data_IF_321099882981
#
_entry.id   IF_321099882981
#
_cell.length_a   1.000
_cell.length_b   1.000
_cell.length_c   1.000
_cell.angle_alpha   90.00
_cell.angle_beta   90.00
_cell.angle_gamma   90.00
#
_symmetry.space_group_name_H-M   'P 1'
#
loop_
_entity.id
_entity.type
_entity.pdbx_description
1 polymer ?
#
# COMPACT_ATOMS: atom_id res chain seq x y z
N UNK A 1 10.01 -16.76 -2.85
CA UNK A 1 10.13 -16.02 -3.88
C UNK A 1 11.05 -14.32 -3.51
N UNK A 2 11.23 -13.63 -4.47
CA UNK A 2 11.41 -12.31 -4.32
C UNK A 2 11.03 -11.64 -4.83
N UNK A 3 10.01 -10.52 -4.42
CA UNK A 3 9.24 -10.09 -4.94
C UNK A 3 9.77 -8.55 -4.65
N UNK A 4 9.44 -8.03 -5.98
CA UNK A 4 9.84 -6.39 -5.83
C UNK A 4 8.90 -5.94 -6.28
N UNK A 5 8.03 -4.25 -5.16
CA UNK A 5 7.64 -3.25 -5.26
C UNK A 5 8.36 -2.07 -5.58
N UNK A 6 7.54 -1.39 -6.35
CA UNK A 6 7.70 -0.07 -6.78
C UNK A 6 7.03 0.79 -6.16
N UNK A 7 7.26 2.00 -4.99
CA UNK A 7 6.43 3.07 -5.14
C UNK A 7 5.87 2.63 -3.08
N UNK A 8 6.57 3.57 -1.73
CA UNK A 8 6.49 3.62 -0.74
C UNK A 8 5.10 3.77 -0.41
N UNK A 9 4.20 3.88 -1.22
CA UNK A 9 2.83 4.69 -0.98
C UNK A 9 1.27 3.95 -0.80
N UNK A 10 0.24 4.11 -0.69
CA UNK A 10 -0.66 3.14 0.69
C UNK A 10 -0.29 1.59 -0.18
N UNK A 11 -0.76 1.65 -1.55
CA UNK A 11 -0.62 0.53 -2.11
C UNK A 11 0.47 -0.40 -1.99
N UNK A 12 1.77 -0.05 -1.88
CA UNK A 12 2.94 -0.48 -1.99
C UNK A 12 3.06 -1.17 -0.32
N UNK A 13 2.84 -0.15 0.26
CA UNK A 13 2.81 -0.50 1.51
C UNK A 13 1.91 -1.64 1.89
N UNK A 14 0.30 -1.89 1.19
CA UNK A 14 -0.28 -2.60 1.74
C UNK A 14 0.51 -3.91 0.83
N UNK A 15 0.77 -3.77 -0.42
CA UNK A 15 0.96 -4.87 -1.16
C UNK A 15 2.16 -5.24 -0.24
N UNK A 16 3.29 -5.07 0.28
CA UNK A 16 4.12 -5.38 0.64
C UNK A 16 3.99 -5.96 1.97
N UNK A 17 2.85 -4.98 2.74
CA UNK A 17 2.46 -6.18 4.04
C UNK A 17 1.86 -7.61 3.66
N UNK A 18 0.64 -7.79 2.39
CA UNK A 18 0.48 -8.94 1.89
C UNK A 18 1.21 -10.00 1.64
N UNK A 19 2.52 -9.41 0.85
CA UNK A 19 3.39 -10.32 0.53
C UNK A 19 4.09 -10.91 1.48
N UNK A 20 4.35 -10.24 2.41
CA UNK A 20 5.39 -10.95 3.55
C UNK A 20 4.55 -11.74 4.40
N UNK A 21 3.23 -11.84 4.43
CA UNK A 21 2.52 -12.71 5.27
C UNK A 21 2.98 -14.37 4.91
N UNK A 22 3.66 -14.73 4.00
CA UNK A 22 4.39 -15.85 3.51
C UNK A 22 5.49 -15.84 3.70
N UNK A 23 6.18 -16.20 5.01
CA UNK A 23 7.67 -16.41 4.97
C UNK A 23 8.51 -16.54 4.30
N UNK A 24 8.12 -17.37 3.26
CA UNK A 24 9.19 -18.00 1.98
C UNK A 24 8.97 -16.97 1.00
N UNK A 25 8.26 -15.87 1.52
CA UNK A 25 8.62 -14.48 0.36
C UNK A 25 9.80 -13.40 1.15
N UNK A 26 10.36 -13.12 -0.14
CA UNK A 26 11.68 -11.94 0.53
C UNK A 26 11.14 -10.68 -0.64
N UNK A 27 10.49 -9.91 0.07
CA UNK A 27 10.04 -8.37 -0.59
C UNK A 27 11.01 -7.63 -0.72
N UNK A 28 10.97 -6.63 -1.64
CA UNK A 28 12.27 -5.67 -1.72
C UNK A 28 11.05 -4.34 -1.95
N UNK A 29 10.86 -3.39 -0.91
CA UNK A 29 9.78 -2.23 -1.31
C UNK A 29 10.95 -1.09 -1.77
N UNK A 30 10.65 -0.32 -2.87
CA UNK A 30 11.60 0.82 -3.38
C UNK A 30 10.45 2.09 -3.36
N UNK A 31 10.93 3.10 -2.76
CA UNK A 31 11.21 4.27 -2.62
C UNK A 31 11.74 4.99 -3.14
N UNK A 32 11.30 6.42 -4.12
CA UNK A 32 12.11 7.62 -4.30
C UNK A 32 12.49 8.43 -3.13
N UNK A 33 11.12 8.61 -2.47
CA UNK A 33 11.61 9.48 -1.68
C UNK A 33 12.43 9.05 0.16
N UNK A 34 12.82 9.95 0.90
CA UNK A 34 13.74 9.34 2.00
C UNK A 34 12.35 8.69 3.11
N UNK A 35 11.31 8.78 3.25
CA UNK A 35 10.66 8.44 3.74
C UNK A 35 9.05 8.06 2.81
N UNK A 36 8.64 6.89 3.14
CA UNK A 36 6.77 5.66 2.76
C UNK A 36 5.79 7.11 3.73
N UNK A 37 4.99 6.86 2.66
CA UNK A 37 3.38 7.56 3.02
C UNK A 37 3.43 8.64 2.93
N UNK A 38 4.09 9.60 2.29
CA UNK A 38 4.49 10.78 1.66
C UNK A 38 2.91 11.49 1.36
N UNK A 39 2.10 10.89 0.05
CA UNK A 39 0.84 11.03 0.27
C UNK A 39 0.19 10.98 1.01
N UNK A 40 0.12 9.84 1.84
CA UNK A 40 -1.17 9.64 2.69
C UNK A 40 -1.17 11.19 3.49
N UNK A 41 0.06 11.21 4.44
CA UNK A 41 0.06 12.27 4.99
C UNK A 41 -0.60 13.64 4.61
N UNK A 42 -0.81 13.90 3.44
CA UNK A 42 -1.96 15.02 2.56
C UNK A 42 -2.93 14.63 2.44
N UNK A 43 -3.38 13.28 2.13
CA UNK A 43 -4.86 12.86 1.78
C UNK A 43 -5.97 13.20 3.09
N UNK A 44 -6.94 13.98 2.92
CA UNK A 44 -8.19 14.09 4.36
C UNK A 44 -8.21 15.34 5.10
N UNK A 45 -7.04 16.31 3.97
CA UNK A 45 -6.74 17.58 4.74
C UNK A 45 -5.44 16.95 5.87
N UNK A 46 -5.13 15.94 6.29
CA UNK A 46 -4.04 15.57 7.02
C UNK A 46 -4.32 14.60 7.87
N UNK A 47 -5.97 14.54 7.63
CA UNK A 47 -6.91 13.40 8.38
C UNK A 47 -6.17 11.91 7.91
N UNK A 48 -6.23 11.09 6.75
CA UNK A 48 -6.32 10.93 5.58
C UNK A 48 -7.61 9.44 5.84
N UNK A 49 -8.44 10.14 5.30
CA UNK A 49 -9.65 9.58 5.03
C UNK A 49 -9.52 7.72 4.36
N UNK A 50 -9.08 7.36 4.99
CA UNK A 50 -9.30 5.61 4.84
C UNK A 50 -10.63 5.25 3.57
N UNK A 51 -11.59 5.10 3.86
CA UNK A 51 -12.96 4.42 3.21
C UNK A 51 -14.12 4.98 3.69
N UNK A 52 -15.31 4.76 2.95
CA UNK A 52 -16.59 5.23 3.56
C UNK A 52 -17.42 4.15 3.42
N UNK A 53 -18.44 4.14 4.02
CA UNK A 53 -19.62 3.00 4.74
C UNK A 53 -20.12 3.26 3.23
N UNK A 54 -20.78 4.14 2.91
CA UNK A 54 -21.69 4.12 1.83
C UNK A 54 -20.86 3.86 0.04
N UNK A 55 -19.68 3.66 0.37
CA UNK A 55 -19.08 2.80 -0.85
C UNK A 55 -20.00 1.96 -1.65
N UNK A 56 -20.35 2.17 -3.07
CA UNK A 56 -20.68 1.38 -4.17
C UNK A 56 -20.22 1.54 -5.17
N UNK A 57 -20.63 0.90 -6.29
CA UNK A 57 -20.08 1.53 -7.62
C UNK A 57 -20.33 2.16 -8.16
N UNK A 58 -21.64 2.95 -7.89
CA UNK A 58 -21.85 4.07 -8.70
C UNK A 58 -21.02 5.34 -8.12
N UNK A 59 -20.74 5.23 -7.29
CA UNK A 59 -19.50 5.96 -6.88
C UNK A 59 -18.10 6.07 -7.69
N UNK A 60 -18.16 5.04 -8.32
CA UNK A 60 -16.73 5.12 -9.38
C UNK A 60 -17.33 5.62 -11.02
N UNK A 61 -16.18 6.54 -11.73
CA UNK A 61 -16.90 7.16 -12.89
C UNK A 61 -15.26 6.89 -14.05
N UNK A 62 -15.94 6.62 -15.20
CA UNK A 62 -14.73 6.88 -15.70
C UNK A 62 -15.26 5.88 -17.23
N UNK A 63 -14.65 5.08 -18.20
CA UNK A 63 -15.06 4.60 -19.24
C UNK A 63 -15.13 2.74 -19.17
N UNK A 64 -15.14 2.64 -17.63
CA UNK A 64 -15.24 1.16 -17.60
C UNK A 64 -15.15 0.88 -15.62
N UNK A 65 -16.08 1.66 -14.97
CA UNK A 65 -16.32 1.46 -13.59
C UNK A 65 -16.55 0.18 -13.12
N UNK A 66 -17.26 -0.76 -13.80
CA UNK A 66 -17.11 -2.12 -13.20
C UNK A 66 -15.99 -2.82 -13.17
N UNK A 67 -14.90 -2.38 -13.73
CA UNK A 67 -13.40 -3.11 -13.52
C UNK A 67 -13.21 -3.10 -12.00
N UNK A 68 -13.58 -2.34 -10.91
CA UNK A 68 -13.71 -2.09 -10.20
C UNK A 68 -14.11 -3.24 -9.17
N UNK A 69 -15.36 -3.88 -9.81
CA UNK A 69 -16.18 -4.28 -9.13
C UNK A 69 -15.45 -5.94 -8.43
N UNK A 70 -14.61 -6.50 -8.64
CA UNK A 70 -14.02 -7.73 -8.19
C UNK A 70 -13.08 -7.54 -7.67
N UNK A 71 -12.48 -6.38 -7.05
CA UNK A 71 -11.68 -6.16 -6.35
C UNK A 71 -11.96 -5.50 -4.99
N UNK A 72 -13.41 -4.56 -5.18
CA UNK A 72 -14.19 -4.42 -3.95
C UNK A 72 -15.01 -5.51 -3.75
N UNK A 73 -15.45 -6.45 -4.47
CA UNK A 73 -16.32 -7.76 -3.91
C UNK A 73 -15.22 -8.70 -3.07
N UNK A 74 -13.92 -8.56 -3.39
CA UNK A 74 -13.14 -9.74 -2.51
C UNK A 74 -12.46 -8.54 -1.21
N UNK A 75 -12.22 -7.54 -1.13
CA UNK A 75 -11.82 -6.72 -0.12
C UNK A 75 -12.27 -5.22 0.05
N UNK A 76 -13.71 -5.29 0.78
CA UNK A 76 -14.59 -4.11 0.83
C UNK A 76 -14.44 -2.66 1.51
N UNK A 77 -15.03 -2.69 1.83
CA UNK A 77 -15.05 -1.48 3.30
C UNK A 77 -14.80 -2.33 4.65
N UNK A 78 -15.47 -3.41 5.05
CA UNK A 78 -15.38 -4.14 5.93
C UNK A 78 -13.96 -4.43 6.57
N UNK A 79 -13.56 -5.10 5.33
CA UNK A 79 -12.39 -6.25 4.85
C UNK A 79 -10.93 -5.12 5.14
N UNK A 80 -11.57 -3.93 4.78
CA UNK A 80 -10.07 -2.88 4.72
C UNK A 80 -10.46 -2.76 6.36
N UNK A 81 -11.76 -1.84 6.98
CA UNK A 81 -11.67 -1.36 8.20
C UNK A 81 -10.79 -2.80 9.39
N UNK A 82 -10.88 -3.66 9.03
CA UNK A 82 -10.68 -5.15 10.00
C UNK A 82 -8.99 -5.20 9.43
N UNK A 83 -8.91 -5.24 8.31
CA UNK A 83 -7.31 -5.04 8.10
C UNK A 83 -6.86 -4.17 8.69
N UNK A 84 -7.27 -2.33 8.95
CA UNK A 84 -6.58 -1.59 9.42
C UNK A 84 -6.57 -2.13 10.86
N UNK A 85 -7.66 -2.90 11.60
CA UNK A 85 -8.06 -2.85 13.44
C UNK A 85 -6.51 -3.79 13.74
N UNK A 86 -6.61 -5.07 12.40
CA UNK A 86 -5.83 -6.36 12.77
C UNK A 86 -4.15 -5.37 12.76
N UNK A 87 -4.06 -4.25 12.21
CA UNK A 87 -3.15 -3.87 12.08
C UNK A 87 -2.60 -2.51 13.34
N UNK A 88 -3.73 -2.40 14.47
CA UNK A 88 -3.61 -1.68 15.33
C UNK A 88 -4.63 -0.18 15.31
N UNK A 89 -4.95 -0.06 14.23
CA UNK A 89 -5.78 1.69 13.95
C UNK A 89 -7.05 1.22 14.23
N UNK A 90 -7.60 2.21 15.17
CA UNK A 90 -8.89 2.72 15.73
C UNK A 90 -9.30 3.59 15.08
N UNK A 91 -10.69 3.26 14.30
CA UNK A 91 -10.99 4.28 13.39
C UNK A 91 -12.38 4.73 13.94
N UNK A 92 -12.86 6.17 13.00
CA UNK A 92 -13.98 6.66 13.61
C UNK A 92 -15.04 6.86 12.21
N UNK A 93 -16.20 6.55 12.25
CA UNK A 93 -17.30 7.18 11.14
C UNK A 93 -17.89 7.96 11.24
N UNK A 94 -17.45 9.54 10.26
CA UNK A 94 -18.56 10.56 10.32
C UNK A 94 -20.10 10.23 10.08
N UNK A 95 -20.73 11.25 10.17
CA UNK A 95 -22.17 11.18 9.79
C UNK A 95 -22.25 10.75 8.23
N UNK A 96 -21.76 11.71 7.63
CA UNK A 96 -21.24 11.28 6.28
C UNK A 96 -21.19 10.14 5.24
N UNK A 97 -20.80 8.86 6.56
CA UNK A 97 -20.36 7.29 5.97
C UNK A 97 -18.40 7.31 5.90
N UNK A 98 -17.85 8.99 6.05
CA UNK A 98 -16.19 8.41 5.52
C UNK A 98 -15.64 8.49 7.16
N UNK A 99 -14.40 7.15 6.62
CA UNK A 99 -14.02 6.74 7.74
C UNK A 99 -12.67 7.35 8.09
N UNK A 100 -12.42 7.80 9.27
CA UNK A 100 -10.91 8.15 9.80
C UNK A 100 -10.30 7.60 10.55
N UNK A 101 -9.20 7.75 11.10
CA UNK A 101 -8.25 7.21 12.51
C UNK A 101 -8.85 7.97 13.20
N UNK A 102 -9.06 7.37 14.34
CA UNK A 102 -9.34 8.00 15.87
C UNK A 102 -8.78 9.09 16.03
N UNK A 103 -7.41 9.06 16.06
CA UNK A 103 -6.47 10.50 16.71
C UNK A 103 -6.87 11.20 15.48
N UNK A 104 -7.61 11.55 14.58
CA UNK A 104 -8.06 12.48 13.42
C UNK A 104 -6.28 12.85 12.83
N UNK A 105 -5.43 11.96 12.73
CA UNK A 105 -4.38 12.38 12.21
C UNK A 105 -4.22 11.17 10.99
N UNK A 106 -3.63 11.75 9.86
CA UNK A 106 -2.74 10.65 9.00
C UNK A 106 -1.53 9.91 9.49
N UNK A 107 -0.94 10.65 9.98
CA UNK A 107 0.33 10.15 10.73
C UNK A 107 -0.12 8.56 11.31
N UNK A 108 -0.92 8.86 12.02
CA UNK A 108 -1.48 7.30 12.84
C UNK A 108 -1.19 6.20 11.66
N UNK A 109 -2.23 6.59 10.45
CA UNK A 109 -2.01 5.53 9.59
C UNK A 109 -0.45 5.11 8.83
N UNK A 110 -0.13 6.26 8.93
CA UNK A 110 1.39 5.85 8.37
C UNK A 110 2.08 4.99 9.28
N UNK A 111 2.12 5.18 10.20
CA UNK A 111 2.47 4.71 11.66
C UNK A 111 2.43 2.59 11.38
N UNK A 112 1.07 2.52 11.54
CA UNK A 112 0.70 1.15 11.51
C UNK A 112 1.08 0.41 10.25
N UNK A 113 1.06 1.17 9.15
CA UNK A 113 1.65 0.63 8.30
C UNK A 113 3.08 0.27 7.91
N UNK A 114 4.06 1.46 8.79
CA UNK A 114 5.68 1.02 8.68
C UNK A 114 5.99 0.58 9.90
N UNK A 115 5.22 0.32 10.66
CA UNK A 115 5.32 -0.86 11.60
C UNK A 115 5.04 -2.67 11.03
N UNK A 116 3.93 -2.19 10.79
CA UNK A 116 3.19 -3.21 9.47
C UNK A 116 4.85 -4.09 8.47
N UNK A 117 5.51 -3.09 8.38
CA UNK A 117 6.63 -3.38 7.58
C UNK A 117 8.11 -3.61 8.16
N UNK A 118 7.90 -3.42 9.52
CA UNK A 118 9.18 -4.00 10.65
C UNK A 118 9.19 -5.64 10.49
N UNK A 119 9.20 -6.36 9.48
CA UNK A 119 9.47 -8.19 9.38
C UNK A 119 10.54 -8.34 8.69
N UNK A 120 11.50 -9.60 9.01
CA UNK A 120 12.53 -10.31 8.87
C UNK A 120 12.77 -10.53 7.21
N UNK A 121 11.56 -10.54 6.71
CA UNK A 121 11.36 -10.80 5.22
C UNK A 121 11.16 -9.62 4.14
N UNK A 122 10.78 -8.42 4.72
CA UNK A 122 10.53 -7.12 3.89
C UNK A 122 12.08 -6.13 3.81
N UNK A 123 12.57 -6.11 3.16
CA UNK A 123 13.53 -4.78 2.64
C UNK A 123 13.46 -3.54 2.29
N UNK A 124 13.01 -2.17 2.87
CA UNK A 124 13.15 -1.19 2.47
C UNK A 124 14.28 -0.66 1.90
N UNK A 125 13.91 -0.17 0.76
CA UNK A 125 14.90 1.01 -0.21
C UNK A 125 14.39 2.17 -0.37
N UNK A 126 14.69 2.74 0.13
CA UNK A 126 14.12 4.11 0.08
C UNK A 126 15.51 5.49 -0.27
N UNK A 127 14.84 6.33 -0.53
CA UNK A 127 15.61 7.73 -1.03
C UNK A 127 16.52 6.64 -2.93
N UNK A 128 15.85 5.94 -2.96
CA UNK A 128 16.31 5.28 -4.35
C UNK A 128 15.01 4.80 -5.16
N UNK A 129 15.37 5.99 -6.22
CA UNK A 129 14.36 5.84 -7.66
C UNK A 129 15.10 4.62 -8.47
N UNK A 130 13.63 3.95 -9.09
CA UNK A 130 13.52 3.29 -10.18
C UNK A 130 13.82 3.83 -11.56
N UNK A 131 15.05 3.71 -12.06
CA UNK A 131 15.18 4.41 -13.37
C UNK A 131 14.82 3.84 -14.40
N UNK A 132 14.53 1.98 -14.06
CA UNK A 132 14.23 1.16 -15.44
C UNK A 132 13.59 -0.46 -14.50
N UNK A 133 12.73 -0.86 -15.22
CA UNK A 133 12.73 -2.11 -15.58
C UNK A 133 12.82 -2.71 -16.72
N UNK A 134 13.23 -3.99 -16.63
CA UNK A 134 12.70 -4.84 -17.61
C UNK A 134 12.84 -6.56 -17.42
N UNK A 135 11.83 -7.11 -17.86
CA UNK A 135 11.24 -8.19 -18.45
C UNK A 135 12.74 -9.08 -18.68
N UNK A 136 12.86 -9.76 -17.63
CA UNK A 136 14.08 -11.32 -18.00
C UNK A 136 13.23 -12.36 -18.10
N UNK A 137 13.88 -13.33 -19.06
CA UNK A 137 13.97 -15.30 -19.20
C UNK A 137 13.08 -15.34 -17.72
N UNK A 138 13.29 -15.33 -16.70
CA UNK A 138 12.70 -16.04 -15.15
C UNK A 138 13.01 -14.11 -14.46
N UNK A 139 11.45 -14.13 -14.37
CA UNK A 139 11.07 -12.58 -13.42
C UNK A 139 11.75 -11.30 -14.09
N UNK A 140 12.15 -10.36 -12.99
CA UNK A 140 12.19 -8.67 -13.87
C UNK A 140 13.68 -8.46 -12.90
N UNK A 141 14.51 -7.71 -13.74
CA UNK A 141 15.82 -6.66 -12.98
C UNK A 141 14.88 -5.32 -13.14
N UNK A 142 15.23 -4.86 -11.51
CA UNK A 142 14.59 -3.00 -11.43
C UNK A 142 15.99 -2.45 -10.91
N UNK A 143 16.31 -1.70 -12.07
CA UNK A 143 17.41 -0.84 -11.83
C UNK A 143 17.53 0.61 -11.07
N UNK A 144 18.20 0.60 -10.17
CA UNK A 144 18.26 1.99 -9.41
C UNK A 144 19.76 3.41 -9.62
N UNK A 145 19.79 3.83 -9.39
CA UNK A 145 20.90 4.98 -9.36
C UNK A 145 22.02 4.14 -8.68
N UNK A 146 22.68 3.74 -9.44
CA UNK A 146 24.25 2.71 -8.87
C UNK A 146 24.01 1.53 -8.50
N UNK A 147 22.73 0.90 -8.29
CA UNK A 147 22.38 -0.76 -8.22
C UNK A 147 21.69 -1.34 -9.19
N UNK A 148 21.58 -2.70 -9.17
CA UNK A 148 20.14 -2.91 -9.28
C UNK A 148 20.07 -4.39 -9.00
N UNK A 149 18.19 -4.49 -8.95
CA UNK A 149 17.97 -5.39 -8.09
C UNK A 149 17.29 -6.84 -9.02
N UNK A 150 17.49 -8.19 -8.72
CA UNK A 150 16.56 -8.85 -9.55
C UNK A 150 15.31 -9.69 -8.57
N UNK A 151 14.15 -10.01 -9.15
CA UNK A 151 13.52 -10.59 -8.51
C UNK A 151 12.11 -11.99 -9.29
N UNK A 152 11.21 -12.44 -8.67
CA UNK A 152 10.82 -13.32 -9.52
C UNK A 152 9.28 -12.61 -9.65
N UNK A 153 9.02 -11.67 -8.88
CA UNK A 153 7.60 -11.18 -9.13
C UNK A 153 7.75 -9.54 -9.40
N UNK A 154 7.04 -8.43 -9.85
CA UNK A 154 7.05 -6.69 -9.73
C UNK A 154 5.47 -6.83 -9.86
N UNK A 155 5.51 -6.05 -8.76
CA UNK A 155 4.45 -4.93 -8.22
C UNK A 155 4.27 -3.31 -8.50
#
# INVERSE_FOLDING_TARGET
MIIGIIGGGASGMAAAIAAAQWECNEVILFERQARLGRKLQATGNGRCNLSNLNMDLQHYHGDAPAFAAPALDRFGVEETLHWFRDLGLCTVCETTGRVYPYSDQANSVVDVLRFALERPNITLVTGSEVTKVKRMDSGFQVDCEGFSYSGDKLI
#
